data_IF_840216987218
#
_entry.id   IF_840216987218
#
_cell.length_a   1.000
_cell.length_b   1.000
_cell.length_c   1.000
_cell.angle_alpha   90.00
_cell.angle_beta   90.00
_cell.angle_gamma   90.00
#
_symmetry.space_group_name_H-M   'P 1'
#
loop_
_entity.id
_entity.type
_entity.pdbx_description
1 polymer ?
#
# COMPACT_ATOMS: atom_id res chain seq x y z
N UNK A 1 13.56 -0.43 12.90
CA UNK A 1 14.50 -0.97 12.75
C UNK A 1 15.70 -1.43 11.80
N UNK A 2 15.30 -1.01 10.59
CA UNK A 2 16.03 -1.66 9.53
C UNK A 2 16.98 -0.34 9.72
N UNK A 3 16.42 0.84 9.18
CA UNK A 3 17.04 2.39 8.98
C UNK A 3 18.14 2.62 10.06
N UNK A 4 17.41 2.28 11.60
CA UNK A 4 18.77 2.62 12.78
C UNK A 4 19.92 1.59 12.78
N UNK A 5 19.50 0.37 12.56
CA UNK A 5 20.63 -0.77 12.77
C UNK A 5 21.55 -1.13 12.01
N UNK A 6 20.65 -0.92 11.04
CA UNK A 6 21.15 -1.35 8.92
C UNK A 6 21.54 -3.09 9.19
N UNK A 7 20.79 -3.93 10.28
CA UNK A 7 20.88 -5.17 10.13
C UNK A 7 19.92 -6.03 9.26
N UNK A 8 20.67 -7.04 8.18
CA UNK A 8 20.10 -7.68 7.09
C UNK A 8 18.92 -8.43 7.45
N UNK A 9 19.06 -8.97 9.16
CA UNK A 9 16.99 -9.68 9.61
C UNK A 9 15.84 -8.67 9.00
N UNK A 10 16.60 -6.88 9.33
CA UNK A 10 15.33 -6.44 9.62
C UNK A 10 15.04 -6.08 8.46
N UNK A 11 15.38 -5.43 6.91
CA UNK A 11 15.43 -5.28 5.63
C UNK A 11 15.13 -6.80 5.60
N UNK A 12 15.31 -8.01 5.31
CA UNK A 12 14.68 -8.60 4.70
C UNK A 12 12.95 -8.79 5.57
N UNK A 13 13.07 -8.78 6.42
CA UNK A 13 11.57 -8.57 7.17
C UNK A 13 10.91 -7.98 6.41
N UNK A 14 11.27 -6.57 6.25
CA UNK A 14 10.36 -5.48 5.66
C UNK A 14 10.22 -6.04 4.21
N UNK A 15 10.89 -6.36 3.45
CA UNK A 15 11.22 -6.71 2.19
C UNK A 15 10.22 -7.96 1.89
N UNK A 16 10.03 -8.70 2.48
CA UNK A 16 9.03 -9.78 2.64
C UNK A 16 7.93 -9.63 2.56
N UNK A 17 7.46 -8.58 3.68
CA UNK A 17 6.30 -8.00 3.67
C UNK A 17 5.76 -7.19 2.56
N UNK A 18 6.64 -6.50 2.08
CA UNK A 18 6.57 -5.54 1.20
C UNK A 18 6.31 -6.29 -0.44
N UNK A 19 7.17 -6.92 -0.37
CA UNK A 19 7.07 -7.91 -1.67
C UNK A 19 5.91 -8.59 -1.38
N UNK A 20 5.04 -9.34 -0.59
CA UNK A 20 4.23 -10.05 -0.73
C UNK A 20 2.87 -9.27 -0.68
N UNK A 21 3.10 -7.74 -0.48
CA UNK A 21 2.31 -7.10 -0.90
C UNK A 21 1.69 -6.67 -2.37
N UNK A 22 3.17 -6.40 -2.97
CA UNK A 22 3.31 -6.33 -4.16
C UNK A 22 3.42 -7.73 -5.72
N UNK A 23 4.68 -8.02 -5.36
CA UNK A 23 5.03 -8.85 -6.62
C UNK A 23 4.61 -10.45 -6.30
N UNK A 24 4.69 -10.32 -4.87
CA UNK A 24 4.76 -11.91 -4.44
C UNK A 24 5.94 -12.06 -3.77
N UNK A 25 5.92 -12.98 -3.09
CA UNK A 25 6.65 -13.58 -1.86
C UNK A 25 6.83 -15.41 -1.49
N UNK A 26 7.41 -16.09 -1.93
CA UNK A 26 7.51 -17.57 -1.67
C UNK A 26 6.40 -18.08 -2.60
N UNK A 27 5.73 -17.66 -3.67
CA UNK A 27 5.19 -18.12 -4.22
C UNK A 27 3.30 -17.65 -3.85
N UNK A 28 3.34 -16.62 -3.33
CA UNK A 28 2.46 -16.37 -2.53
C UNK A 28 2.33 -14.30 -2.58
N UNK A 29 0.77 -13.55 -2.83
CA UNK A 29 0.68 -12.67 -2.45
C UNK A 29 -0.52 -11.74 -2.48
N UNK A 30 -1.02 -10.60 -1.82
CA UNK A 30 -1.89 -10.01 -1.41
C UNK A 30 -3.54 -10.42 -2.41
N UNK A 31 -4.41 -10.78 -2.53
CA UNK A 31 -5.23 -10.76 -3.58
C UNK A 31 -5.77 -9.33 -3.58
N UNK A 32 -5.30 -8.71 -5.14
CA UNK A 32 -5.76 -8.32 -5.92
C UNK A 32 -7.25 -8.26 -6.57
N UNK A 33 -7.92 -6.82 -6.19
CA UNK A 33 -9.05 -6.44 -7.23
C UNK A 33 -8.88 -6.49 -8.38
N UNK A 34 -10.08 -6.35 -9.23
CA UNK A 34 -9.74 -6.41 -10.83
C UNK A 34 -9.61 -4.78 -11.26
N UNK A 35 -9.82 -3.85 -10.46
CA UNK A 35 -8.89 -2.29 -10.50
C UNK A 35 -8.21 -2.11 -10.03
N UNK A 36 -7.28 -2.92 -9.18
CA UNK A 36 -5.56 -2.52 -8.62
C UNK A 36 -5.81 -2.61 -7.02
N UNK A 37 -7.00 -2.59 -6.40
CA UNK A 37 -6.48 -2.97 -4.89
C UNK A 37 -6.18 -3.73 -4.53
N UNK A 38 -4.82 -3.64 -3.80
CA UNK A 38 -4.31 -4.66 -2.75
C UNK A 38 -5.51 -4.75 -1.52
N UNK A 39 -6.02 -6.05 -1.51
CA UNK A 39 -6.77 -6.59 -0.57
C UNK A 39 -6.79 -7.62 0.32
N UNK A 40 -6.74 -7.27 1.34
CA UNK A 40 -6.25 -7.90 2.49
C UNK A 40 -7.40 -8.47 3.21
N UNK A 41 -8.60 -8.08 3.59
CA UNK A 41 -9.66 -8.16 3.91
C UNK A 41 -10.60 -7.59 3.85
N UNK A 42 -12.53 -7.92 4.15
CA UNK A 42 -13.49 -7.19 3.90
C UNK A 42 -13.55 -5.97 4.60
N UNK A 43 -12.79 -5.55 6.14
CA UNK A 43 -13.31 -4.88 7.20
C UNK A 43 -11.84 -3.57 6.79
N UNK A 44 -12.11 -2.81 6.30
CA UNK A 44 -11.28 -1.42 5.99
C UNK A 44 -9.83 -2.11 5.18
N UNK A 45 -10.37 -2.32 3.98
CA UNK A 45 -9.41 -3.01 2.98
C UNK A 45 -8.40 -2.01 2.49
N UNK A 46 -9.17 -0.75 2.17
CA UNK A 46 -8.35 0.95 1.94
C UNK A 46 -7.80 0.86 3.17
N UNK A 47 -7.99 0.86 4.53
CA UNK A 47 -7.09 0.99 5.62
C UNK A 47 -5.86 0.35 5.29
N UNK A 48 -5.81 -0.79 5.10
CA UNK A 48 -4.70 -1.82 4.87
C UNK A 48 -4.06 -1.22 3.66
N UNK A 49 -4.53 -0.87 2.74
CA UNK A 49 -3.41 -1.01 1.34
C UNK A 49 -2.80 0.75 1.56
N UNK A 50 -4.12 1.12 2.16
CA UNK A 50 -2.83 2.80 2.48
C UNK A 50 -1.82 2.82 3.93
N UNK A 51 -1.81 1.97 4.41
CA UNK A 51 -1.51 2.07 5.61
C UNK A 51 0.26 0.96 4.73
N UNK A 52 0.08 -0.14 4.12
CA UNK A 52 1.12 -0.29 3.47
C UNK A 52 1.68 -0.04 2.42
N UNK A 53 1.04 1.41 1.55
CA UNK A 53 1.57 2.10 0.68
C UNK A 53 2.42 2.90 1.51
N UNK A 54 2.37 3.64 2.63
CA UNK A 54 3.10 4.30 3.62
C UNK A 54 4.16 3.97 3.65
N UNK A 55 4.00 2.57 4.19
CA UNK A 55 5.19 1.73 4.93
C UNK A 55 6.42 1.55 3.61
N UNK A 56 5.48 1.33 2.44
CA UNK A 56 6.50 1.11 0.55
C UNK A 56 7.36 2.08 0.49
N UNK A 57 6.16 3.48 0.73
CA UNK A 57 6.89 4.71 0.22
C UNK A 57 7.37 5.39 0.82
N UNK A 58 8.23 4.90 3.17
CA UNK A 58 8.93 5.00 3.55
C UNK A 58 10.00 4.05 3.50
N UNK A 59 10.42 3.08 3.03
CA UNK A 59 11.60 2.36 2.86
C UNK A 59 11.99 2.48 1.67
N UNK A 60 10.90 2.85 0.38
CA UNK A 60 11.68 2.76 -0.42
C UNK A 60 12.45 4.02 -0.88
N UNK A 61 12.49 5.03 0.20
CA UNK A 61 13.22 6.38 0.30
C UNK A 61 14.03 6.37 1.14
N UNK A 62 14.20 4.93 1.69
CA UNK A 62 15.37 4.65 2.69
C UNK A 62 17.13 4.61 2.45
N UNK A 63 17.29 4.36 1.43
CA UNK A 63 18.03 3.92 0.69
C UNK A 63 18.64 2.54 1.06
N UNK A 64 18.10 1.71 1.35
CA UNK A 64 17.76 -0.02 2.36
C UNK A 64 18.21 -1.09 1.08
N UNK A 65 17.16 -0.74 0.03
CA UNK A 65 16.57 -1.88 -0.61
C UNK A 65 17.18 -1.16 -2.15
N UNK A 66 17.23 -2.44 -3.23
CA UNK A 66 17.67 -1.89 -4.37
C UNK A 66 16.79 -1.21 -5.10
N UNK A 67 17.51 -0.44 -6.33
CA UNK A 67 16.31 0.32 -7.00
C UNK A 67 15.90 -0.07 -7.67
N UNK A 68 15.37 -0.97 -7.76
CA UNK A 68 14.21 -2.05 -8.82
C UNK A 68 13.11 -2.22 -7.83
N UNK A 69 13.71 -2.84 -6.03
CA UNK A 69 12.46 -2.54 -5.30
C UNK A 69 12.14 -1.31 -5.01
N UNK A 70 12.67 -0.27 -4.85
CA UNK A 70 12.45 0.92 -4.45
C UNK A 70 11.26 1.57 -5.66
N UNK A 71 11.77 1.33 -6.79
CA UNK A 71 10.52 1.64 -8.18
C UNK A 71 9.00 1.17 -7.95
N UNK A 72 9.46 -0.39 -7.32
CA UNK A 72 8.24 -1.39 -7.16
C UNK A 72 7.67 -0.71 -6.22
N UNK A 73 7.59 -0.76 -4.99
CA UNK A 73 7.43 -0.14 -3.52
C UNK A 73 6.72 1.21 -3.95
N UNK A 74 7.40 2.33 -4.74
CA UNK A 74 6.97 3.50 -4.86
C UNK A 74 5.59 3.42 -5.75
N UNK A 75 5.75 2.36 -6.81
CA UNK A 75 4.69 2.03 -8.05
C UNK A 75 3.49 1.78 -7.50
N UNK A 76 3.62 0.86 -6.29
CA UNK A 76 2.57 0.19 -5.69
C UNK A 76 2.04 1.40 -4.62
N UNK A 77 2.99 2.17 -3.57
CA UNK A 77 2.49 3.51 -2.88
C UNK A 77 1.42 4.09 -3.86
N UNK A 78 1.79 4.74 -4.80
CA UNK A 78 1.15 5.99 -5.82
C UNK A 78 -0.25 4.95 -6.56
N UNK A 79 -0.19 3.50 -6.39
CA UNK A 79 -1.24 3.10 -6.81
C UNK A 79 -2.32 2.62 -5.87
N UNK A 80 -2.25 2.46 -4.77
CA UNK A 80 -2.87 2.23 -3.68
C UNK A 80 -3.70 3.62 -3.18
N UNK A 81 -2.83 4.84 -3.13
CA UNK A 81 -3.47 5.88 -2.50
C UNK A 81 -4.33 6.58 -4.04
N UNK A 82 -4.02 6.63 -4.83
CA UNK A 82 -4.53 6.96 -5.92
C UNK A 82 -5.88 6.13 -6.22
N UNK A 83 -5.84 5.02 -5.94
CA UNK A 83 -7.05 4.28 -5.98
C UNK A 83 -7.62 4.64 -4.50
N UNK A 84 -7.44 4.84 -3.68
CA UNK A 84 -8.45 5.55 -2.50
C UNK A 84 -9.02 7.39 -2.99
N UNK A 85 -8.23 7.63 -3.87
CA UNK A 85 -8.80 9.17 -4.55
C UNK A 85 -9.34 9.18 -5.36
N UNK A 86 -9.46 8.39 -6.15
CA UNK A 86 -10.00 8.91 -7.45
C UNK A 86 -9.94 7.68 -8.56
N UNK A 87 -8.82 6.60 -9.11
CA UNK A 87 -8.33 5.90 -9.98
C UNK A 87 -9.75 4.90 -10.58
N UNK A 88 -10.32 4.75 -9.86
CA UNK A 88 -11.83 3.62 -10.18
C UNK A 88 -12.86 4.19 -10.62
N UNK A 89 -12.65 5.91 -10.77
CA UNK A 89 -13.69 7.13 -11.64
C UNK A 89 -14.81 7.30 -10.04
N UNK A 90 -14.27 7.00 -8.79
CA UNK A 90 -14.52 7.98 -7.63
C UNK A 90 -13.71 7.81 -6.55
N UNK A 91 -14.14 8.78 -5.73
CA UNK A 91 -13.05 8.84 -4.49
C UNK A 91 -13.65 7.94 -3.44
N UNK A 92 -12.83 7.51 -2.33
CA UNK A 92 -13.82 7.19 -1.68
C UNK A 92 -13.71 7.93 -0.17
N UNK A 93 -12.50 9.24 -0.16
CA UNK A 93 -12.31 10.19 1.13
C UNK A 93 -13.41 11.17 1.32
N UNK A 94 -13.66 11.49 1.92
CA UNK A 94 -15.32 12.02 2.24
C UNK A 94 -14.87 13.56 1.93
N UNK A 95 -15.54 14.12 1.29
CA UNK A 95 -15.17 15.64 0.89
C UNK A 95 -14.38 16.14 -0.30
N UNK A 96 -13.83 14.88 -0.86
CA UNK A 96 -12.60 15.46 -1.53
C UNK A 96 -12.74 13.89 -2.68
N UNK A 97 -12.16 15.33 -4.22
CA UNK A 97 -12.77 14.48 -5.74
C UNK A 97 -13.98 13.77 -5.96
N UNK A 98 -13.97 13.36 -6.83
CA UNK A 98 -14.95 12.93 -7.95
C UNK A 98 -16.44 12.01 -7.19
N UNK A 99 -17.56 11.78 -7.06
CA UNK A 99 -18.32 10.75 -6.21
C UNK A 99 -18.21 9.90 -5.59
N UNK A 100 -17.52 11.13 -3.99
CA UNK A 100 -17.23 10.89 -2.64
C UNK A 100 -18.17 9.94 -2.02
N UNK A 101 -18.29 9.41 -0.94
CA UNK A 101 -19.37 9.11 -0.27
C UNK A 101 -19.85 9.81 0.56
N UNK A 102 -21.34 9.96 0.45
CA UNK A 102 -21.70 10.29 1.34
C UNK A 102 -22.74 10.35 2.37
N UNK A 103 -22.59 8.97 3.12
CA UNK A 103 -23.34 8.35 4.07
C UNK A 103 -22.10 7.87 4.82
N UNK A 104 -21.33 8.04 5.40
CA UNK A 104 -20.62 7.25 6.26
C UNK A 104 -21.31 6.89 7.76
N UNK A 105 -21.16 6.01 7.99
CA UNK A 105 -21.33 5.33 9.23
C UNK A 105 -21.02 6.49 10.57
N UNK A 106 -21.43 7.74 10.78
CA UNK A 106 -20.54 8.28 11.67
C UNK A 106 -21.98 9.05 12.58
N UNK A 107 -21.79 9.63 13.55
CA UNK A 107 -22.91 9.43 15.21
C UNK A 107 -23.35 11.30 14.46
N UNK A 108 -22.18 12.17 14.41
CA UNK A 108 -22.45 13.65 14.45
C UNK A 108 -22.75 14.11 13.30
#
# INVERSE_FOLDING_TARGET
MAEITGKSLYKESVERNLDWWTTGYDGDKVTYTPKGLAWLQQWGSLRYATTSAFMAEVYANSGLCSDEKADTYKTFAKQQVDYALGSTGRSYEIGYGTDYPKNPHHRT
#
